data_IF_349436006182
#
_entry.id   IF_349436006182
#
_cell.length_a   1.000
_cell.length_b   1.000
_cell.length_c   1.000
_cell.angle_alpha   90.00
_cell.angle_beta   90.00
_cell.angle_gamma   90.00
#
_symmetry.space_group_name_H-M   'P 1'
#
loop_
_entity.id
_entity.type
_entity.pdbx_description
1 polymer ?
#
# COMPACT_ATOMS: atom_id res chain seq x y z
N UNK A 1 -20.18 -16.08 20.42
CA UNK A 1 -18.62 -15.59 19.85
C UNK A 1 -18.38 -14.20 20.26
N UNK A 2 -17.14 -13.68 20.98
CA UNK A 2 -17.03 -12.54 20.89
C UNK A 2 -17.08 -11.61 19.42
N UNK A 3 -17.62 -10.20 19.33
CA UNK A 3 -17.63 -9.56 18.50
C UNK A 3 -16.05 -9.37 18.24
N UNK A 4 -15.82 -9.23 17.08
CA UNK A 4 -14.57 -9.50 16.27
C UNK A 4 -13.66 -7.26 16.21
N UNK A 5 -13.11 -6.97 17.00
CA UNK A 5 -12.89 -5.62 16.78
C UNK A 5 -11.97 -5.35 15.38
N UNK A 6 -10.96 -4.18 14.98
CA UNK A 6 -10.55 -3.78 14.22
C UNK A 6 -9.39 -4.79 14.10
N UNK A 7 -8.52 -4.71 15.04
CA UNK A 7 -7.29 -5.70 15.60
C UNK A 7 -7.64 -7.40 14.86
N UNK A 8 -8.72 -7.92 15.53
CA UNK A 8 -8.29 -9.33 14.97
C UNK A 8 -8.88 -9.45 13.15
N UNK A 9 -10.10 -8.58 12.45
CA UNK A 9 -10.17 -8.38 10.98
C UNK A 9 -8.82 -7.97 10.61
N UNK A 10 -7.49 -7.41 11.23
CA UNK A 10 -6.09 -6.58 10.35
C UNK A 10 -5.48 -7.80 10.36
N UNK A 11 -5.70 -8.59 11.82
CA UNK A 11 -4.56 -10.13 11.88
C UNK A 11 -5.01 -10.63 10.91
N UNK A 12 -6.39 -10.90 10.39
CA UNK A 12 -6.86 -12.29 9.94
C UNK A 12 -6.96 -12.04 8.14
N UNK A 13 -6.99 -10.73 7.82
CA UNK A 13 -6.87 -10.53 6.54
C UNK A 13 -4.92 -10.56 6.57
N UNK A 14 -4.11 -10.05 6.98
CA UNK A 14 -2.81 -9.79 7.26
C UNK A 14 -2.34 -11.66 6.88
N UNK A 15 -2.62 -12.75 7.94
CA UNK A 15 -2.58 -14.20 7.99
C UNK A 15 -2.43 -15.06 6.81
N UNK A 16 -3.99 -14.31 5.74
CA UNK A 16 -4.58 -14.77 4.76
C UNK A 16 -3.44 -14.11 3.39
N UNK A 17 -2.88 -12.84 3.34
CA UNK A 17 -1.61 -12.71 2.66
C UNK A 17 -0.74 -13.03 2.92
N UNK A 18 -0.10 -13.31 4.08
CA UNK A 18 1.00 -13.99 4.43
C UNK A 18 0.87 -15.39 4.35
N UNK A 19 -0.16 -15.80 3.71
CA UNK A 19 0.09 -17.34 3.13
C UNK A 19 -0.23 -17.58 1.74
N UNK A 20 -0.08 -16.42 1.09
CA UNK A 20 -0.49 -16.39 -0.88
C UNK A 20 -1.83 -16.40 -0.93
N UNK A 21 -2.78 -16.29 0.18
CA UNK A 21 -4.31 -17.22 -0.33
C UNK A 21 -5.42 -15.48 -0.39
N UNK A 22 -4.87 -14.93 -1.09
CA UNK A 22 -5.26 -13.62 -1.61
C UNK A 22 -6.56 -13.47 -1.79
N UNK A 23 -7.64 -14.40 -2.23
CA UNK A 23 -9.01 -14.47 -2.24
C UNK A 23 -9.81 -14.54 -0.87
N UNK A 24 -9.36 -15.32 -0.22
CA UNK A 24 -9.95 -15.23 1.44
C UNK A 24 -9.39 -13.81 2.28
N UNK A 25 -7.95 -13.39 1.56
CA UNK A 25 -8.06 -12.17 2.30
C UNK A 25 -8.82 -10.98 2.01
N UNK A 26 -9.30 -10.95 0.14
CA UNK A 26 -10.33 -10.18 -0.18
C UNK A 26 -11.81 -10.01 0.98
N UNK A 27 -12.14 -12.04 0.66
CA UNK A 27 -12.91 -12.07 0.82
C UNK A 27 -13.77 -11.93 2.19
N UNK A 28 -12.73 -11.90 3.01
CA UNK A 28 -12.31 -11.33 4.45
C UNK A 28 -12.72 -9.76 4.77
N UNK A 29 -11.83 -9.28 4.21
CA UNK A 29 -12.08 -7.87 4.24
C UNK A 29 -13.56 -7.03 3.41
N UNK A 30 -13.82 -7.98 2.66
CA UNK A 30 -15.38 -7.88 1.91
C UNK A 30 -16.49 -8.09 3.99
N UNK A 31 -16.28 -9.36 4.01
CA UNK A 31 -17.02 -9.68 5.12
C UNK A 31 -16.58 -8.12 6.11
N UNK A 32 -15.74 -8.17 6.92
CA UNK A 32 -15.55 -6.54 7.59
C UNK A 32 -15.99 -5.47 7.68
N UNK A 33 -16.27 -5.38 6.22
CA UNK A 33 -17.13 -4.15 5.90
C UNK A 33 -18.43 -4.36 5.87
N UNK A 34 -18.69 -5.61 5.65
CA UNK A 34 -20.71 -5.97 5.61
C UNK A 34 -20.90 -6.07 6.87
N UNK A 35 -20.26 -6.38 7.86
CA UNK A 35 -21.01 -7.35 9.07
C UNK A 35 -20.50 -6.55 10.22
N UNK A 36 -19.42 -5.81 10.06
CA UNK A 36 -18.81 -5.33 11.58
C UNK A 36 -19.30 -4.27 12.10
N UNK A 37 -19.63 -3.30 10.99
CA UNK A 37 -20.08 -2.22 11.77
C UNK A 37 -19.06 -0.74 11.94
N UNK A 38 -17.71 -0.97 11.73
CA UNK A 38 -16.51 -0.93 12.31
C UNK A 38 -15.86 0.10 10.70
N UNK A 39 -14.81 0.91 11.17
CA UNK A 39 -14.24 1.64 10.35
C UNK A 39 -12.52 0.93 10.18
N UNK A 40 -12.42 0.62 9.17
CA UNK A 40 -11.11 0.04 8.76
C UNK A 40 -9.98 1.54 9.22
N UNK A 41 -8.77 1.04 9.06
CA UNK A 41 -7.94 2.37 9.49
C UNK A 41 -6.58 1.36 8.56
N UNK A 42 -5.35 2.70 8.69
CA UNK A 42 -4.56 2.69 7.91
C UNK A 42 -3.61 0.95 8.10
N UNK A 43 -3.57 0.51 9.14
CA UNK A 43 -3.10 -0.90 9.36
C UNK A 43 -3.66 -1.90 8.20
N UNK A 44 -5.50 -1.67 7.78
CA UNK A 44 -6.24 -2.91 7.47
C UNK A 44 -5.87 -2.86 5.90
N UNK A 45 -5.61 -1.74 5.66
CA UNK A 45 -4.82 -1.82 3.91
C UNK A 45 -3.90 -1.77 3.09
N UNK A 46 -3.06 -2.12 3.59
CA UNK A 46 -1.49 -1.87 2.94
C UNK A 46 -1.59 -3.78 2.38
N UNK A 47 -2.06 -4.49 3.70
CA UNK A 47 -2.52 -6.23 3.25
C UNK A 47 -3.55 -6.46 2.21
N UNK A 48 -4.97 -5.51 2.20
CA UNK A 48 -5.78 -5.82 1.00
C UNK A 48 -5.36 -5.13 -0.50
N UNK A 49 -4.22 -4.26 -0.22
CA UNK A 49 -3.47 -3.15 -1.56
C UNK A 49 -3.08 -4.35 -1.98
N UNK A 50 -2.02 -5.23 -1.03
CA UNK A 50 -0.87 -6.61 -1.62
C UNK A 50 -2.06 -7.84 -2.11
N UNK A 51 -3.19 -8.05 -1.18
CA UNK A 51 -4.08 -8.93 -2.14
C UNK A 51 -4.80 -8.80 -3.62
N UNK A 52 -4.97 -7.39 -3.85
CA UNK A 52 -5.41 -7.11 -5.00
C UNK A 52 -5.01 -7.97 -6.68
N UNK A 53 -5.55 -8.64 -7.25
CA UNK A 53 -4.86 -9.44 -8.32
C UNK A 53 -4.98 -8.76 -9.40
N UNK A 54 -5.45 -7.56 -9.49
CA UNK A 54 -5.54 -6.65 -10.93
C UNK A 54 -5.80 -5.31 -10.54
N UNK A 55 -5.31 -4.47 -11.25
CA UNK A 55 -5.18 -2.93 -11.11
C UNK A 55 -6.44 -2.34 -10.92
N UNK A 56 -7.50 -2.95 -10.91
CA UNK A 56 -8.98 -2.10 -11.26
C UNK A 56 -9.35 -2.50 -9.97
N UNK A 57 -8.99 -3.85 -9.12
CA UNK A 57 -9.59 -4.02 -8.06
C UNK A 57 -8.66 -2.75 -6.66
N UNK A 58 -7.20 -2.31 -7.44
CA UNK A 58 -6.43 -1.42 -6.19
C UNK A 58 -6.98 -0.36 -7.15
N UNK A 59 -7.51 0.46 -8.19
CA UNK A 59 -8.18 1.56 -8.37
C UNK A 59 -9.41 1.48 -7.17
N UNK A 60 -9.88 0.36 -7.16
CA UNK A 60 -11.32 0.69 -6.30
C UNK A 60 -10.93 0.86 -4.91
N UNK A 61 -10.16 0.35 -3.93
CA UNK A 61 -9.32 0.53 -3.22
C UNK A 61 -8.77 2.15 -2.74
N UNK A 62 -8.35 2.35 -3.70
CA UNK A 62 -7.56 3.25 -3.54
C UNK A 62 -8.31 4.75 -3.66
N UNK A 63 -9.94 4.64 -4.22
CA UNK A 63 -10.52 5.59 -4.44
C UNK A 63 -11.68 5.75 -2.68
N UNK A 64 -11.64 4.59 -1.93
CA UNK A 64 -11.90 4.34 -0.92
C UNK A 64 -11.16 4.65 0.35
N UNK A 65 -9.98 4.52 0.03
CA UNK A 65 -8.77 5.47 0.77
C UNK A 65 -8.91 7.06 0.76
N UNK A 66 -9.07 7.50 -0.42
CA UNK A 66 -9.39 8.76 -0.70
C UNK A 66 -10.38 9.52 0.72
N UNK A 67 -11.73 8.64 -0.13
CA UNK A 67 -12.73 8.93 0.75
C UNK A 67 -13.17 8.94 2.55
N UNK A 68 -12.08 8.26 2.78
CA UNK A 68 -11.26 8.05 4.06
C UNK A 68 -10.35 8.74 4.80
N UNK A 69 -9.51 9.65 3.45
CA UNK A 69 -8.84 10.44 4.16
C UNK A 69 -7.47 9.79 4.74
N UNK A 70 -7.21 8.43 4.12
CA UNK A 70 -6.09 7.70 4.83
C UNK A 70 -5.01 7.80 3.26
N UNK A 71 -4.98 8.39 2.48
CA UNK A 71 -4.64 8.22 0.89
C UNK A 71 -2.87 8.79 1.00
N UNK A 72 -2.87 9.85 2.21
CA UNK A 72 -1.57 9.98 2.64
C UNK A 72 -0.84 9.73 4.04
N UNK A 73 -1.26 8.47 4.28
CA UNK A 73 -0.68 7.89 5.39
C UNK A 73 0.72 7.60 4.95
N UNK A 74 1.38 7.16 5.32
CA UNK A 74 2.94 6.98 4.86
C UNK A 74 2.72 5.19 4.75
N UNK A 75 1.83 4.24 5.58
CA UNK A 75 1.86 2.84 5.38
C UNK A 75 0.82 2.57 4.64
N UNK A 76 0.17 3.55 4.08
CA UNK A 76 -0.94 3.13 2.64
C UNK A 76 -0.04 3.66 1.85
N UNK A 77 0.09 4.97 1.80
CA UNK A 77 0.71 5.47 0.23
C UNK A 77 2.34 4.96 0.10
N UNK A 78 2.66 4.21 0.81
CA UNK A 78 3.85 3.56 0.48
C UNK A 78 3.19 1.90 -0.27
N UNK A 79 2.22 1.27 0.42
CA UNK A 79 1.34 0.15 -0.29
C UNK A 79 0.50 0.64 -1.28
N UNK A 80 0.17 1.76 -1.77
CA UNK A 80 -0.24 2.50 -3.48
C UNK A 80 1.17 2.22 -4.29
N UNK A 81 2.12 3.13 -3.48
CA UNK A 81 3.03 3.00 -4.41
C UNK A 81 3.02 1.70 -4.83
N UNK A 82 3.59 0.59 -4.32
CA UNK A 82 3.72 -1.00 -4.02
C UNK A 82 2.81 -1.15 -5.27
N UNK A 83 1.57 -1.27 -4.72
CA UNK A 83 0.13 -1.72 -5.67
C UNK A 83 0.35 -0.97 -7.36
N UNK A 84 0.80 -0.09 -7.35
CA UNK A 84 0.93 0.82 -8.65
C UNK A 84 1.96 0.31 -9.51
N UNK A 85 3.38 -0.12 -9.13
CA UNK A 85 4.04 -0.11 -9.51
C UNK A 85 4.54 -1.84 -10.25
N UNK A 86 3.66 -2.51 -9.04
CA UNK A 86 3.54 -4.05 -9.81
C UNK A 86 2.57 -4.06 -10.64
N UNK A 87 1.90 -3.30 -10.83
CA UNK A 87 1.08 -3.20 -12.39
C UNK A 87 1.56 -2.50 -13.18
N UNK A 88 2.61 -2.30 -13.25
CA UNK A 88 3.21 -1.34 -14.45
C UNK A 88 2.89 -0.08 -14.45
N UNK A 89 1.77 0.56 -13.74
CA UNK A 89 1.72 1.51 -13.81
C UNK A 89 2.85 3.15 -12.95
N UNK A 90 3.74 2.82 -13.24
CA UNK A 90 4.99 3.63 -12.50
C UNK A 90 4.55 5.16 -12.35
N UNK A 91 4.28 5.52 -13.60
CA UNK A 91 4.31 7.31 -13.20
C UNK A 91 3.54 7.57 -12.62
N UNK A 92 2.34 6.55 -12.24
CA UNK A 92 0.98 6.93 -11.04
C UNK A 92 2.03 6.76 -9.61
N UNK A 93 2.37 5.71 -9.37
CA UNK A 93 3.34 5.57 -8.60
C UNK A 93 3.92 6.92 -7.99
N UNK A 94 5.01 7.26 -9.12
CA UNK A 94 5.66 8.39 -8.63
C UNK A 94 5.22 9.84 -8.70
N UNK A 95 3.96 9.92 -9.33
CA UNK A 95 2.94 11.24 -8.79
C UNK A 95 2.35 11.12 -7.64
N UNK A 96 1.85 9.92 -7.00
CA UNK A 96 1.43 9.92 -5.82
C UNK A 96 2.44 10.05 -4.68
N UNK A 97 4.17 9.47 -5.23
CA UNK A 97 5.26 9.72 -4.05
C UNK A 97 5.63 11.22 -3.87
N UNK A 98 5.48 12.31 -5.13
CA UNK A 98 5.72 13.44 -5.61
C UNK A 98 5.09 14.41 -4.84
N UNK A 99 3.58 13.90 -4.82
CA UNK A 99 2.24 14.81 -3.76
C UNK A 99 1.97 14.35 -2.56
N UNK A 100 2.84 13.74 -2.04
CA UNK A 100 3.02 12.85 -0.58
C UNK A 100 3.64 14.40 0.24
N UNK A 101 2.89 14.62 1.62
CA UNK A 101 3.20 16.06 2.38
C UNK A 101 4.45 14.90 3.31
N UNK A 102 4.59 14.34 3.45
CA UNK A 102 5.76 13.42 4.40
C UNK A 102 6.04 12.21 3.79
N UNK A 103 7.39 11.97 3.90
CA UNK A 103 7.64 10.86 3.10
C UNK A 103 8.70 10.15 4.29
N UNK A 104 8.28 8.69 4.53
CA UNK A 104 9.18 8.36 5.21
C UNK A 104 10.44 7.19 4.38
N UNK A 105 11.27 6.36 5.06
CA UNK A 105 12.01 5.94 4.89
C UNK A 105 11.11 4.71 3.56
N UNK A 106 10.38 4.20 4.38
CA UNK A 106 9.40 3.21 3.69
C UNK A 106 8.69 3.96 2.32
N UNK A 107 8.00 4.70 2.20
CA UNK A 107 7.66 5.47 1.31
C UNK A 107 9.32 5.49 -0.33
N UNK A 108 10.22 5.76 0.08
CA UNK A 108 11.49 5.84 -0.64
C UNK A 108 11.39 4.29 -0.96
N UNK A 109 11.99 3.57 0.16
CA UNK A 109 12.47 2.18 -0.82
C UNK A 109 10.74 1.70 -1.32
N UNK A 110 9.89 1.67 -1.11
CA UNK A 110 8.57 1.76 -2.14
C UNK A 110 8.96 2.39 -3.77
N UNK A 111 8.95 3.53 -3.81
CA UNK A 111 9.44 4.24 -4.91
C UNK A 111 10.78 3.51 -5.56
N UNK A 112 12.17 3.30 -5.14
CA UNK A 112 12.75 2.67 -5.65
C UNK A 112 12.61 1.55 -6.05
N UNK A 113 12.41 0.59 -5.42
CA UNK A 113 12.11 -1.19 -5.53
C UNK A 113 11.01 -0.81 -6.77
N UNK A 114 9.87 0.10 -7.40
CA UNK A 114 9.08 0.28 -8.03
C UNK A 114 9.50 0.21 -9.50
N UNK A 115 10.38 1.49 -9.28
CA UNK A 115 11.49 1.41 -10.75
C UNK A 115 11.99 0.57 -10.90
N UNK A 116 12.77 -0.29 -10.25
CA UNK A 116 13.47 -1.55 -10.35
C UNK A 116 13.25 -2.68 -11.20
N UNK A 117 11.84 -3.14 -10.28
CA UNK A 117 10.66 -3.51 -10.87
C UNK A 117 10.05 -3.51 -12.52
N UNK A 118 10.40 -2.13 -12.48
CA UNK A 118 9.57 -2.03 -14.23
C UNK A 118 10.85 -1.74 -14.85
N UNK A 119 11.93 -2.44 -14.71
CA UNK A 119 12.99 -1.86 -15.62
C UNK A 119 13.92 -0.91 -15.70
N UNK A 120 13.36 0.11 -14.62
CA UNK A 120 13.94 1.59 -14.43
C UNK A 120 15.24 1.62 -13.59
N UNK A 121 16.52 1.36 -14.03
CA UNK A 121 17.44 1.90 -12.97
C UNK A 121 17.83 2.96 -13.10
N UNK A 122 17.97 3.71 -14.18
CA UNK A 122 18.20 4.89 -13.93
C UNK A 122 17.45 5.91 -13.14
N UNK A 123 16.17 5.95 -13.15
CA UNK A 123 15.26 6.96 -12.36
C UNK A 123 15.01 6.09 -11.08
N UNK A 124 14.81 5.22 -10.68
CA UNK A 124 15.22 4.13 -9.56
C UNK A 124 16.73 4.75 -8.87
N UNK A 125 17.81 5.33 -9.30
CA UNK A 125 19.21 5.87 -9.02
C UNK A 125 18.88 7.26 -8.12
N UNK A 126 17.95 7.64 -9.36
CA UNK A 126 17.41 9.20 -9.36
C UNK A 126 16.97 9.93 -7.92
N UNK A 127 15.88 8.75 -7.91
CA UNK A 127 15.09 8.36 -6.59
C UNK A 127 16.11 8.20 -5.06
N UNK A 128 17.25 7.64 -5.46
CA UNK A 128 18.08 7.23 -4.47
C UNK A 128 19.03 8.80 -3.96
N UNK A 129 19.22 9.38 -5.21
CA UNK A 129 19.85 10.38 -4.96
C UNK A 129 19.34 11.51 -4.08
N UNK A 130 17.83 11.81 -4.53
CA UNK A 130 16.98 12.75 -4.24
C UNK A 130 16.92 12.11 -2.52
N UNK A 131 16.69 10.92 -1.93
CA UNK A 131 16.72 10.55 -0.99
C UNK A 131 17.69 10.80 0.18
N UNK A 132 18.76 11.21 -0.57
CA UNK A 132 19.99 11.49 -0.10
C UNK A 132 20.31 13.08 -0.04
N UNK A 133 19.79 13.82 -0.69
CA UNK A 133 20.04 14.91 -0.35
C UNK A 133 18.86 15.71 0.59
N UNK A 134 18.03 15.01 0.82
CA UNK A 134 16.88 15.42 1.82
C UNK A 134 17.31 14.74 3.46
N UNK A 135 18.68 14.24 3.28
CA UNK A 135 19.07 13.71 4.29
C UNK A 135 18.40 12.41 5.25
N UNK A 136 17.95 11.84 4.18
CA UNK A 136 17.31 10.25 5.08
C UNK A 136 18.25 9.20 4.56
N UNK A 137 18.59 8.65 6.20
CA UNK A 137 19.89 7.67 5.93
C UNK A 137 18.87 6.32 5.53
N UNK A 138 19.63 5.70 4.90
CA UNK A 138 19.15 4.27 4.02
C UNK A 138 19.42 3.62 5.53
N UNK A 139 18.77 2.64 5.63
CA UNK A 139 18.91 1.72 6.63
C UNK A 139 19.51 0.59 5.71
N UNK A 140 20.84 -0.22 5.63
CA UNK A 140 21.34 -0.60 5.46
C UNK A 140 21.54 -2.06 5.96
#
# INVERSE_FOLDING_TARGET
>A
MPRKDVYTWNSMVSAYVRSGRFREAVDCFSQFLLTSGLRPDFYTFPPVLKACGNLNAGKKIHCWLIKLGLEWDVFVAASLIHMYSRFGFISVARKLFDEMPFRDMGCWNAMISGFCQNGNAADALDVLIEMRSEGVKMDL
#
